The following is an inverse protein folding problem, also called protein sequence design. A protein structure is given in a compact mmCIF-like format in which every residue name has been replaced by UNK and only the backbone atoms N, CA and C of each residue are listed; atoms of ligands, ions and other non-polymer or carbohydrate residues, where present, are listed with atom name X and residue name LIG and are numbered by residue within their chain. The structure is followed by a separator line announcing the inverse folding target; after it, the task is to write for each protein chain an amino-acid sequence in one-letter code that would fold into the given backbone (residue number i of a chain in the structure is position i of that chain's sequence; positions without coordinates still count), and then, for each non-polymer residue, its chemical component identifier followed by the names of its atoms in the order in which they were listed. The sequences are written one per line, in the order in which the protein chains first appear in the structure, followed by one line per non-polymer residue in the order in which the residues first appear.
data_IF_838531647744
#
_entry.id   IF_838531647744
#
_cell.length_a   1.000
_cell.length_b   1.000
_cell.length_c   1.000
_cell.angle_alpha   90.00
_cell.angle_beta   90.00
_cell.angle_gamma   90.00
#
_symmetry.space_group_name_H-M   'P 1'
#
loop_
_entity.id
_entity.type
_entity.pdbx_description
1 polymer ?
#
# COMPACT_ATOMS: atom_id res chain seq x y z
N UNK A 1 0.56 -24.19 73.80
CA UNK A 1 1.24 -24.28 72.55
C UNK A 1 0.91 -22.45 72.11
N UNK A 2 2.03 -21.61 72.12
CA UNK A 2 2.12 -20.47 71.72
C UNK A 2 2.32 -20.48 70.31
N UNK A 3 1.69 -19.69 69.26
CA UNK A 3 2.23 -19.27 68.48
C UNK A 3 3.15 -17.91 68.08
N UNK A 4 4.42 -18.23 67.91
CA UNK A 4 5.21 -17.20 67.33
C UNK A 4 4.78 -16.35 66.55
N UNK A 5 4.28 -15.03 66.57
CA UNK A 5 3.87 -14.27 65.42
C UNK A 5 4.79 -13.87 64.70
N UNK A 6 5.22 -14.65 64.24
CA UNK A 6 6.46 -14.72 62.85
C UNK A 6 6.12 -14.71 61.52
N UNK A 7 5.77 -13.32 61.22
CA UNK A 7 5.73 -12.98 59.28
C UNK A 7 6.41 -13.90 58.97
N UNK A 8 6.00 -15.19 58.18
CA UNK A 8 7.22 -15.82 57.09
C UNK A 8 6.09 -15.06 55.70
N UNK A 9 6.64 -15.26 54.68
CA UNK A 9 6.68 -15.16 52.97
C UNK A 9 6.57 -16.00 52.84
N UNK A 10 4.91 -16.45 51.95
CA UNK A 10 5.04 -17.33 51.16
C UNK A 10 5.00 -16.97 49.65
N UNK A 11 5.52 -18.21 48.61
CA UNK A 11 5.85 -17.91 47.01
C UNK A 11 3.99 -18.16 46.66
N UNK A 12 3.92 -17.24 45.56
CA UNK A 12 2.79 -17.19 44.68
C UNK A 12 3.33 -17.71 43.38
N UNK A 13 2.33 -18.77 42.57
CA UNK A 13 2.94 -19.19 41.26
C UNK A 13 1.15 -19.09 40.76
N UNK A 14 1.62 -17.81 39.56
CA UNK A 14 0.70 -17.09 38.84
C UNK A 14 0.79 -17.77 37.54
N UNK A 15 -0.91 -18.00 37.44
CA UNK A 15 -1.07 -18.41 36.06
C UNK A 15 -1.75 -17.73 34.90
N UNK A 16 -0.79 -16.98 34.51
CA UNK A 16 -1.14 -15.88 33.28
C UNK A 16 -1.81 -15.98 32.24
N UNK A 17 -1.28 -17.79 31.70
CA UNK A 17 -1.82 -18.23 30.36
C UNK A 17 -3.35 -18.48 30.71
N UNK A 18 -3.83 -18.82 31.57
CA UNK A 18 -5.41 -19.17 31.55
C UNK A 18 -6.70 -18.47 32.12
N UNK A 19 -5.79 -16.96 32.40
CA UNK A 19 -6.55 -15.85 32.67
C UNK A 19 -7.78 -15.59 31.15
N UNK A 20 -8.50 -14.80 31.54
CA UNK A 20 -9.68 -14.77 30.70
C UNK A 20 -9.12 -13.68 29.22
N UNK A 21 -7.82 -12.83 29.57
CA UNK A 21 -7.51 -11.79 28.68
C UNK A 21 -7.27 -12.16 27.29
N UNK A 22 -7.56 -11.25 26.60
CA UNK A 22 -7.97 -11.66 25.14
C UNK A 22 -7.54 -10.10 23.93
N UNK A 23 -5.74 -10.45 23.91
CA UNK A 23 -5.52 -9.33 23.68
C UNK A 23 -6.00 -8.89 22.04
N UNK A 24 -6.87 -9.73 21.06
CA UNK A 24 -7.52 -9.66 19.94
C UNK A 24 -8.55 -8.85 20.19
N UNK A 25 -8.94 -8.41 21.16
CA UNK A 25 -10.03 -7.56 21.96
C UNK A 25 -9.99 -6.35 22.36
N UNK A 26 -10.65 -5.50 21.50
CA UNK A 26 -10.21 -3.94 21.58
C UNK A 26 -10.96 -3.36 23.12
N UNK A 27 -12.03 -3.75 23.16
CA UNK A 27 -12.94 -3.49 24.46
C UNK A 27 -12.00 -3.74 25.48
N UNK A 28 -12.81 -2.53 26.66
CA UNK A 28 -11.94 -2.74 28.35
C UNK A 28 -12.65 -4.07 28.56
N UNK A 29 -11.59 -4.71 29.35
CA UNK A 29 -11.42 -6.11 29.53
C UNK A 29 -11.47 -5.85 31.40
N UNK A 30 -11.80 -7.29 32.21
CA UNK A 30 -11.75 -6.81 33.39
C UNK A 30 -11.44 -8.37 33.54
N UNK A 31 -10.51 -8.60 34.34
CA UNK A 31 -10.48 -10.69 34.51
C UNK A 31 -9.12 -10.68 35.58
N UNK A 32 -9.59 -11.94 36.15
CA UNK A 32 -8.85 -12.41 37.22
C UNK A 32 -7.69 -13.09 36.88
N UNK A 33 -6.39 -12.77 38.03
CA UNK A 33 -5.33 -14.03 37.37
C UNK A 33 -5.62 -14.43 38.79
N UNK A 34 -5.27 -15.67 38.92
CA UNK A 34 -5.08 -16.65 39.78
C UNK A 34 -3.54 -17.14 40.17
N UNK A 35 -3.36 -17.29 41.38
CA UNK A 35 -2.23 -17.80 41.92
C UNK A 35 -2.05 -19.14 42.79
N UNK A 36 -1.64 -19.89 42.79
CA UNK A 36 -1.16 -20.81 43.53
C UNK A 36 -0.32 -20.51 44.73
N UNK A 37 -0.62 -20.58 45.63
CA UNK A 37 0.12 -20.37 46.80
C UNK A 37 1.17 -21.55 47.63
N UNK A 38 2.47 -21.28 48.28
CA UNK A 38 3.23 -22.18 48.27
C UNK A 38 3.58 -21.72 49.79
N UNK A 39 2.97 -22.69 50.71
CA UNK A 39 3.53 -22.23 52.44
C UNK A 39 4.87 -22.12 52.22
N UNK A 40 5.72 -21.44 53.57
CA UNK A 40 7.06 -21.58 53.54
C UNK A 40 7.27 -23.06 54.35
N UNK A 41 8.79 -23.51 55.02
CA UNK A 41 8.99 -24.53 55.50
C UNK A 41 7.75 -24.14 57.07
N UNK A 42 7.60 -25.10 57.72
CA UNK A 42 7.24 -24.97 58.68
C UNK A 42 6.14 -24.48 59.36
N UNK A 43 5.45 -24.23 58.41
CA UNK A 43 3.86 -23.44 58.39
C UNK A 43 2.86 -24.55 57.57
N UNK A 44 1.88 -24.81 58.72
CA UNK A 44 1.01 -25.99 58.54
C UNK A 44 -0.75 -25.37 58.25
N UNK A 45 -0.97 -26.15 57.34
CA UNK A 45 -2.73 -25.74 56.92
C UNK A 45 -3.56 -26.57 57.30
N UNK A 46 -4.13 -27.03 58.65
CA UNK A 46 -4.87 -27.78 59.53
C UNK A 46 -6.48 -27.27 59.04
N UNK A 47 -6.55 -26.31 58.84
CA UNK A 47 -7.67 -26.42 58.34
C UNK A 47 -8.33 -26.07 57.22
N UNK A 48 -7.32 -26.55 56.22
CA UNK A 48 -7.92 -27.05 54.52
C UNK A 48 -8.13 -25.91 54.12
N UNK A 49 -7.37 -24.54 54.12
CA UNK A 49 -8.08 -23.59 53.61
C UNK A 49 -7.35 -23.60 52.09
N UNK A 50 -7.56 -23.32 50.92
CA UNK A 50 -7.62 -22.99 50.15
C UNK A 50 -6.36 -22.20 49.80
N UNK A 51 -5.34 -22.63 48.96
CA UNK A 51 -3.54 -21.86 49.19
C UNK A 51 -4.26 -20.97 48.02
N UNK A 52 -4.49 -20.13 47.84
CA UNK A 52 -4.86 -19.57 46.25
C UNK A 52 -4.77 -17.74 46.57
N UNK A 53 -4.11 -16.93 45.60
CA UNK A 53 -4.00 -15.55 45.83
C UNK A 53 -5.09 -15.13 43.97
N UNK A 54 -5.49 -14.03 44.23
CA UNK A 54 -5.92 -13.22 43.10
C UNK A 54 -5.27 -12.00 42.68
N UNK A 55 -5.43 -11.67 41.33
CA UNK A 55 -5.43 -10.15 40.95
C UNK A 55 -6.25 -9.99 40.32
N UNK A 56 -7.08 -9.07 40.44
CA UNK A 56 -7.93 -8.64 39.28
C UNK A 56 -7.08 -7.32 38.55
N UNK A 57 -7.34 -7.48 37.38
CA UNK A 57 -6.54 -6.79 36.23
C UNK A 57 -7.60 -6.15 35.72
N UNK A 58 -7.32 -4.68 35.21
CA UNK A 58 -8.60 -4.14 34.26
C UNK A 58 -7.41 -3.24 33.22
N UNK A 59 -8.40 -3.57 32.13
CA UNK A 59 -7.64 -3.32 31.00
C UNK A 59 -8.14 -2.15 29.78
N UNK A 60 -7.76 -1.00 29.85
CA UNK A 60 -8.82 0.34 29.40
C UNK A 60 -9.19 -0.47 27.51
N UNK A 61 -9.98 0.31 27.16
CA UNK A 61 -10.32 0.03 25.54
C UNK A 61 -9.63 0.76 25.07
N UNK A 62 -8.71 0.01 24.06
CA UNK A 62 -8.15 0.51 22.74
C UNK A 62 -8.78 1.69 22.37
N UNK A 63 -7.90 2.88 22.06
CA UNK A 63 -8.47 4.18 21.44
C UNK A 63 -8.00 4.17 20.07
N UNK A 64 -9.15 4.24 19.06
CA UNK A 64 -8.72 4.17 17.67
C UNK A 64 -7.36 5.51 17.34
N UNK A 65 -6.76 5.09 16.65
CA UNK A 65 -6.05 5.99 15.60
C UNK A 65 -6.62 6.90 14.88
N UNK A 66 -6.74 7.85 14.85
CA UNK A 66 -7.64 9.18 13.96
C UNK A 66 -6.38 9.59 13.19
N UNK A 67 -6.30 10.42 11.58
CA UNK A 67 -5.71 10.94 10.83
C UNK A 67 -5.76 12.51 10.66
N UNK A 68 -5.57 13.11 10.25
CA UNK A 68 -6.17 14.41 9.53
C UNK A 68 -6.18 14.35 8.24
N UNK A 69 -7.22 14.53 7.40
CA UNK A 69 -7.22 14.91 6.13
C UNK A 69 -6.34 15.70 5.43
N UNK A 70 -5.16 17.14 6.34
CA UNK A 70 -4.50 17.70 5.89
C UNK A 70 -3.00 17.51 5.98
N UNK A 71 -2.70 16.08 6.69
CA UNK A 71 -2.08 15.41 6.17
C UNK A 71 -1.50 14.15 5.05
N UNK A 72 -2.52 14.27 3.66
CA UNK A 72 -2.94 13.67 3.14
C UNK A 72 -2.10 14.89 1.50
N UNK A 73 -0.95 14.06 1.14
CA UNK A 73 -0.10 14.98 0.80
C UNK A 73 0.21 14.58 -0.89
N UNK A 74 0.55 15.99 -1.85
CA UNK A 74 0.97 15.20 -2.76
C UNK A 74 2.30 15.45 -3.59
N UNK A 75 3.21 15.02 -4.23
CA UNK A 75 4.84 14.99 -4.03
C UNK A 75 5.16 14.81 -5.55
N UNK A 76 6.47 15.34 -5.70
CA UNK A 76 7.29 15.29 -7.00
C UNK A 76 6.89 15.91 -8.41
N UNK A 77 6.06 16.85 -7.75
CA UNK A 77 5.23 18.07 -8.81
C UNK A 77 5.25 19.14 -8.05
N UNK A 78 6.46 20.41 -8.11
CA UNK A 78 6.46 22.05 -7.36
C UNK A 78 4.96 22.70 -7.53
N UNK A 79 4.47 23.15 -6.12
CA UNK A 79 2.97 23.83 -6.46
C UNK A 79 3.78 25.40 -7.09
N UNK A 80 2.92 25.98 -8.23
CA UNK A 80 3.11 26.73 -9.28
C UNK A 80 4.28 26.19 -10.03
N UNK A 81 4.74 25.26 -10.06
CA UNK A 81 6.03 25.04 -11.04
C UNK A 81 5.69 25.72 -12.30
N UNK A 82 6.39 25.45 -13.25
CA UNK A 82 6.78 25.66 -14.30
C UNK A 82 7.46 24.62 -15.58
N UNK A 83 6.84 23.72 -16.36
CA UNK A 83 6.84 22.85 -16.97
C UNK A 83 6.80 23.35 -18.49
N UNK A 84 7.33 22.54 -19.50
CA UNK A 84 7.03 22.71 -20.86
C UNK A 84 6.43 21.36 -21.75
N UNK A 85 6.36 21.31 -22.96
CA UNK A 85 5.31 20.95 -23.36
C UNK A 85 6.27 19.70 -24.03
N UNK A 86 7.55 19.81 -24.03
CA UNK A 86 8.38 18.17 -23.56
C UNK A 86 8.55 17.28 -22.23
N UNK A 87 7.84 18.52 -21.59
CA UNK A 87 8.16 17.58 -20.13
C UNK A 87 6.79 16.62 -19.78
N UNK A 88 8.03 15.76 -18.78
CA UNK A 88 7.59 14.48 -18.39
C UNK A 88 7.07 14.57 -16.97
N UNK A 89 5.77 15.02 -16.27
CA UNK A 89 5.87 15.32 -15.08
C UNK A 89 4.95 13.93 -14.33
N UNK A 90 5.96 13.45 -12.88
CA UNK A 90 6.14 12.83 -12.07
C UNK A 90 5.68 13.00 -10.76
N UNK A 91 4.56 12.05 -9.93
CA UNK A 91 3.89 12.83 -8.67
C UNK A 91 3.56 11.46 -7.81
N UNK A 92 3.87 11.66 -6.74
CA UNK A 92 3.61 10.44 -5.92
C UNK A 92 2.49 11.02 -4.73
N UNK A 93 1.32 10.24 -4.58
CA UNK A 93 0.15 10.21 -3.73
C UNK A 93 0.22 10.02 -2.19
N UNK A 94 0.48 10.55 -1.15
CA UNK A 94 0.52 9.62 0.15
C UNK A 94 -0.86 10.00 1.06
N UNK A 95 -1.45 9.58 1.23
CA UNK A 95 -2.53 9.63 2.40
C UNK A 95 -1.93 9.29 3.80
N UNK A 96 -3.02 10.14 4.38
CA UNK A 96 -2.51 10.21 6.13
C UNK A 96 -2.50 8.28 6.62
N UNK A 97 -1.85 8.28 7.87
CA UNK A 97 -2.46 7.07 8.45
C UNK A 97 -2.29 5.35 7.60
N UNK A 98 -1.49 5.82 6.25
CA UNK A 98 -1.18 4.49 5.34
C UNK A 98 0.11 3.94 5.97
N UNK A 99 1.20 4.40 6.86
CA UNK A 99 2.11 3.88 7.57
C UNK A 99 1.69 2.73 8.71
N UNK A 100 0.30 3.04 9.07
CA UNK A 100 -0.29 1.79 9.98
C UNK A 100 -0.44 0.70 9.57
N UNK A 101 0.60 -0.10 9.75
CA UNK A 101 0.96 -1.64 9.75
C UNK A 101 0.18 -2.63 10.44
N UNK A 102 -0.17 -1.67 11.70
CA UNK A 102 -1.15 -2.88 12.54
C UNK A 102 -1.90 -2.32 12.95
N UNK A 103 -3.32 -2.40 11.90
CA UNK A 103 -4.26 -1.11 12.37
C UNK A 103 -5.08 -2.20 13.25
N UNK A 104 -6.13 -1.56 14.37
CA UNK A 104 -7.11 -2.30 15.13
C UNK A 104 -8.23 -2.16 14.76
N UNK A 105 -9.25 -2.02 15.36
CA UNK A 105 -10.75 -1.68 15.10
C UNK A 105 -10.96 -0.12 15.52
N UNK A 106 -11.34 0.62 14.27
CA UNK A 106 -12.14 1.63 14.39
C UNK A 106 -10.84 2.99 13.96
N UNK A 107 -9.60 2.04 13.56
CA UNK A 107 -8.73 2.82 13.34
C UNK A 107 -8.75 3.69 11.72
N UNK A 108 -8.46 4.85 11.58
CA UNK A 108 -8.79 5.62 10.45
C UNK A 108 -7.51 5.72 9.46
N UNK A 109 -7.39 5.56 8.18
CA UNK A 109 -6.63 6.39 7.38
C UNK A 109 -7.26 6.95 6.05
N UNK A 110 -6.02 7.51 5.03
CA UNK A 110 -6.83 7.79 3.70
C UNK A 110 -5.91 7.32 2.81
N UNK A 111 -6.27 6.87 1.66
CA UNK A 111 -5.86 6.30 0.73
C UNK A 111 -6.25 7.15 -0.57
N UNK A 112 -4.86 7.30 -1.95
CA UNK A 112 -5.31 7.60 -3.01
C UNK A 112 -6.27 7.18 -4.02
N UNK A 113 -7.00 7.64 -4.26
CA UNK A 113 -8.47 6.87 -5.25
C UNK A 113 -7.64 6.96 -6.57
N UNK A 114 -8.22 8.31 -6.87
CA UNK A 114 -8.01 8.62 -8.52
C UNK A 114 -7.42 10.27 -8.47
N UNK A 115 -7.25 10.45 -9.66
CA UNK A 115 -6.27 11.79 -10.00
C UNK A 115 -6.79 12.32 -11.42
N UNK A 116 -6.70 13.78 -11.75
CA UNK A 116 -7.03 14.38 -12.55
C UNK A 116 -6.21 15.24 -13.14
N UNK A 117 -5.82 15.64 -14.21
CA UNK A 117 -5.14 16.81 -14.56
C UNK A 117 -6.34 17.46 -16.10
N UNK A 118 -6.86 16.76 -17.04
CA UNK A 118 -7.75 16.62 -17.98
C UNK A 118 -8.78 15.53 -17.84
N UNK A 119 -8.24 14.30 -17.80
CA UNK A 119 -8.91 13.10 -17.62
C UNK A 119 -8.54 12.86 -15.90
N UNK A 120 -9.50 12.18 -15.44
CA UNK A 120 -9.19 11.55 -14.47
C UNK A 120 -8.80 9.76 -14.15
N UNK A 121 -8.35 9.23 -13.90
CA UNK A 121 -7.58 8.22 -13.93
C UNK A 121 -7.13 7.76 -12.05
N UNK A 122 -7.51 6.28 -11.77
CA UNK A 122 -7.60 5.48 -10.88
C UNK A 122 -5.95 5.22 -10.66
N UNK A 123 -5.98 4.72 -9.02
CA UNK A 123 -4.89 3.81 -9.18
C UNK A 123 -5.82 2.37 -8.07
N UNK A 124 -5.39 0.96 -8.32
CA UNK A 124 -6.14 0.35 -8.15
C UNK A 124 -5.42 -0.28 -6.65
N UNK A 125 -4.02 -0.68 -6.70
CA UNK A 125 -3.31 -0.26 -5.38
C UNK A 125 -1.55 0.44 -5.59
N UNK A 126 -1.46 0.60 -4.41
CA UNK A 126 0.06 1.27 -4.47
C UNK A 126 1.12 0.39 -5.07
N UNK A 127 2.40 0.98 -6.09
CA UNK A 127 2.71 2.32 -5.46
C UNK A 127 1.63 3.73 -6.04
N UNK A 128 1.42 4.47 -5.65
CA UNK A 128 0.35 5.77 -5.91
C UNK A 128 1.32 7.23 -6.32
N UNK A 129 1.85 6.55 -7.44
CA UNK A 129 2.34 6.95 -8.15
C UNK A 129 2.39 7.13 -9.37
N UNK A 130 2.03 8.22 -10.41
CA UNK A 130 1.92 8.41 -11.76
C UNK A 130 2.54 9.59 -12.59
N UNK A 131 2.72 9.63 -13.71
CA UNK A 131 3.91 10.02 -14.81
C UNK A 131 2.49 11.00 -15.86
N UNK A 132 2.71 11.95 -16.38
CA UNK A 132 2.23 13.03 -17.26
C UNK A 132 2.55 13.76 -18.24
N UNK A 133 2.34 13.99 -19.13
CA UNK A 133 2.66 14.77 -20.18
C UNK A 133 1.26 16.13 -20.69
N UNK A 134 1.68 17.39 -21.38
CA UNK A 134 0.95 18.16 -22.05
C UNK A 134 0.96 18.37 -22.96
N UNK A 135 0.18 18.30 -23.94
CA UNK A 135 1.27 18.74 -25.28
C UNK A 135 0.19 20.67 -25.69
N UNK A 136 -0.32 20.95 -24.35
CA UNK A 136 -0.77 22.30 -25.05
C UNK A 136 -0.07 23.27 -23.77
N UNK A 137 0.12 24.58 -24.33
CA UNK A 137 0.24 25.46 -23.13
C UNK A 137 -0.77 25.65 -22.49
N UNK A 138 -0.38 26.76 -21.11
CA UNK A 138 -1.63 26.96 -20.33
C UNK A 138 -1.32 26.71 -18.89
N UNK A 139 -2.34 27.17 -17.94
CA UNK A 139 -2.17 26.85 -16.82
C UNK A 139 -3.35 25.73 -16.26
N UNK A 140 -2.50 24.82 -15.39
CA UNK A 140 -3.24 23.53 -15.35
C UNK A 140 -3.26 23.40 -13.70
N UNK A 141 -4.37 22.29 -13.24
CA UNK A 141 -4.39 22.08 -11.81
C UNK A 141 -4.46 20.50 -11.47
N UNK A 142 -3.62 19.51 -10.83
CA UNK A 142 -3.62 17.94 -11.06
C UNK A 142 -4.15 18.33 -9.35
N UNK A 143 -5.53 17.38 -9.46
CA UNK A 143 -6.32 17.28 -8.78
C UNK A 143 -5.79 15.74 -8.10
N UNK A 144 -6.25 15.17 -6.54
CA UNK A 144 -6.02 14.19 -6.26
C UNK A 144 -6.72 13.91 -5.08
N UNK A 145 -7.86 12.68 -5.22
CA UNK A 145 -8.87 12.36 -4.27
C UNK A 145 -8.38 11.19 -3.25
N UNK A 146 -8.20 11.41 -2.02
CA UNK A 146 -8.47 10.70 -1.04
C UNK A 146 -9.63 9.93 -0.47
N UNK A 147 -9.46 8.65 -0.44
CA UNK A 147 -10.95 8.15 0.01
C UNK A 147 -10.54 7.53 1.58
N UNK A 148 -11.29 8.31 2.54
CA UNK A 148 -10.74 7.96 4.09
C UNK A 148 -11.71 6.56 4.24
N UNK A 149 -10.89 5.69 4.80
CA UNK A 149 -11.09 4.24 5.21
C UNK A 149 -11.34 4.25 6.67
N UNK A 150 -12.07 2.95 7.41
CA UNK A 150 -12.08 2.66 8.72
C UNK A 150 -11.42 1.65 8.70
N UNK A 151 -10.89 0.98 9.62
CA UNK A 151 -10.46 -0.40 9.83
C UNK A 151 -11.45 -1.20 10.78
N UNK A 152 -12.43 -2.08 10.35
CA UNK A 152 -13.42 -2.98 10.92
C UNK A 152 -13.09 -3.94 12.02
N UNK A 153 -11.27 -3.83 12.29
CA UNK A 153 -10.81 -5.22 13.06
C UNK A 153 -10.54 -6.68 12.26
N UNK A 154 -10.50 -6.10 10.96
CA UNK A 154 -10.56 -7.07 9.72
C UNK A 154 -10.04 -6.55 8.53
N UNK A 155 -10.55 -5.67 7.93
CA UNK A 155 -10.25 -4.99 6.78
C UNK A 155 -10.69 -3.48 6.62
N UNK A 156 -9.46 -2.75 6.20
CA UNK A 156 -9.93 -1.58 5.50
C UNK A 156 -11.00 -0.86 4.96
N UNK A 157 -12.01 -0.69 4.86
CA UNK A 157 -13.35 -0.26 4.57
C UNK A 157 -13.51 1.77 4.41
N UNK A 158 -13.94 1.74 3.07
CA UNK A 158 -14.50 3.31 3.10
C UNK A 158 -15.38 3.43 3.41
N UNK A 159 -15.35 4.93 4.05
CA UNK A 159 -16.51 5.81 4.47
C UNK A 159 -17.03 6.19 3.28
N UNK A 160 -18.12 7.55 3.88
CA UNK A 160 -18.25 8.50 2.67
C UNK A 160 -17.94 9.57 2.92
N UNK A 161 -16.52 9.68 3.52
CA UNK A 161 -15.71 10.99 3.63
C UNK A 161 -14.12 10.72 2.16
N UNK A 162 -14.30 11.77 1.88
CA UNK A 162 -12.98 11.83 0.55
C UNK A 162 -12.66 13.32 1.22
N UNK A 163 -11.27 13.27 0.95
CA UNK A 163 -10.34 14.34 0.81
C UNK A 163 -9.99 14.90 -0.65
N UNK A 164 -9.50 15.87 -0.70
CA UNK A 164 -9.01 16.48 -1.95
C UNK A 164 -8.15 17.36 -2.26
N UNK A 165 -6.54 17.02 -2.27
CA UNK A 165 -5.38 18.19 -2.47
C UNK A 165 -5.25 18.33 -3.95
N UNK A 166 -5.18 19.34 -4.13
CA UNK A 166 -4.52 20.02 -5.58
C UNK A 166 -3.16 20.96 -5.72
N UNK A 167 -2.55 20.85 -6.62
CA UNK A 167 -1.60 21.11 -7.16
C UNK A 167 -1.88 22.25 -8.53
N UNK A 168 -1.76 23.77 -8.49
CA UNK A 168 -0.97 24.42 -9.64
C UNK A 168 0.22 23.88 -10.32
N UNK A 169 -0.27 24.15 -11.36
CA UNK A 169 1.12 24.11 -12.09
C UNK A 169 0.83 24.86 -13.54
N UNK A 170 2.07 25.48 -14.23
CA UNK A 170 1.86 26.17 -15.79
C UNK A 170 3.04 24.99 -16.79
N UNK A 171 2.66 24.58 -18.15
CA UNK A 171 2.82 24.28 -19.01
C UNK A 171 3.08 25.83 -20.45
N UNK A 172 4.19 25.96 -20.33
CA UNK A 172 5.19 26.79 -21.29
C UNK A 172 4.96 26.04 -22.64
N UNK A 173 4.79 26.62 -23.93
CA UNK A 173 5.62 26.14 -24.84
C UNK A 173 7.63 25.46 -25.00
N UNK A 174 7.92 24.41 -25.52
CA UNK A 174 9.05 23.99 -25.18
C UNK A 174 9.57 24.93 -26.69
N UNK A 175 10.79 25.82 -25.79
CA UNK A 175 11.79 26.50 -26.82
C UNK A 175 12.63 25.41 -27.62
N UNK A 176 11.93 25.19 -29.20
CA UNK A 176 12.59 24.52 -30.24
C UNK A 176 14.16 25.47 -30.52
N UNK A 177 14.86 24.97 -29.83
CA UNK A 177 16.80 25.47 -30.59
C UNK A 177 17.20 24.56 -31.79
N UNK A 178 16.39 24.89 -33.27
CA UNK A 178 17.05 24.59 -34.33
C UNK A 178 16.30 25.27 -34.96
N UNK A 179 17.31 25.82 -36.16
CA UNK A 179 16.70 26.62 -37.30
C UNK A 179 16.25 25.50 -38.28
N UNK A 180 14.97 25.51 -38.81
CA UNK A 180 14.48 24.60 -39.45
C UNK A 180 13.93 23.44 -39.67
N UNK A 181 13.11 22.87 -39.55
CA UNK A 181 12.07 22.13 -40.69
C UNK A 181 10.79 22.56 -40.27
N UNK A 182 9.97 23.14 -40.70
CA UNK A 182 8.29 23.21 -40.27
C UNK A 182 7.79 21.96 -40.45
N UNK A 183 7.93 20.98 -39.09
CA UNK A 183 6.82 19.41 -39.36
C UNK A 183 5.69 20.29 -38.96
N UNK A 184 4.83 20.38 -40.21
CA UNK A 184 3.11 20.70 -39.86
C UNK A 184 3.12 18.42 -39.55
N UNK A 185 2.06 18.64 -39.40
CA UNK A 185 1.83 17.47 -38.57
C UNK A 185 0.86 17.04 -40.05
N UNK A 186 1.44 16.53 -41.01
CA UNK A 186 0.17 15.62 -42.00
C UNK A 186 -0.33 14.75 -42.00
N UNK A 187 -1.48 14.74 -41.80
CA UNK A 187 -2.59 13.86 -41.28
C UNK A 187 -1.73 12.21 -42.28
N UNK A 188 -2.26 10.57 -41.48
CA UNK A 188 -2.66 9.53 -41.71
C UNK A 188 -2.26 9.85 -43.33
N UNK A 189 -1.04 9.37 -43.86
CA UNK A 189 -1.59 8.84 -45.24
C UNK A 189 -0.22 7.49 -44.63
N UNK A 190 -0.70 6.22 -44.45
CA UNK A 190 0.19 4.78 -44.57
C UNK A 190 0.95 5.02 -45.99
N UNK A 191 2.59 5.19 -46.30
CA UNK A 191 3.61 4.76 -47.21
C UNK A 191 4.63 4.06 -46.09
N UNK A 192 4.97 3.32 -46.66
CA UNK A 192 5.76 2.86 -46.30
C UNK A 192 7.20 2.79 -46.53
N UNK A 193 8.13 3.28 -45.28
CA UNK A 193 9.35 3.42 -45.06
C UNK A 193 10.57 2.65 -46.27
N UNK A 194 10.45 3.49 -47.61
CA UNK A 194 12.21 3.29 -47.79
C UNK A 194 13.22 4.21 -46.87
N UNK A 195 14.08 2.66 -46.55
CA UNK A 195 14.82 3.28 -45.62
C UNK A 195 16.20 3.00 -46.68
N UNK A 196 16.89 4.07 -46.98
CA UNK A 196 17.93 4.02 -48.04
C UNK A 196 19.02 4.45 -47.69
N UNK A 197 19.44 3.29 -46.42
CA UNK A 197 20.88 3.31 -45.74
C UNK A 197 21.46 2.12 -46.90
N UNK A 198 23.05 2.38 -47.42
CA UNK A 198 23.65 0.85 -47.50
C UNK A 198 24.27 1.18 -46.23
N UNK A 199 24.30 -0.39 -45.62
CA UNK A 199 24.51 -1.15 -44.82
C UNK A 199 24.33 -2.37 -45.35
N UNK A 200 26.03 -3.20 -45.60
CA UNK A 200 25.88 -4.71 -45.72
C UNK A 200 25.34 -5.46 -45.02
N UNK A 201 24.29 -5.76 -44.45
CA UNK A 201 23.74 -6.85 -43.98
C UNK A 201 22.90 -8.29 -44.64
N UNK A 202 24.56 -9.38 -44.68
CA UNK A 202 24.76 -10.23 -45.60
C UNK A 202 25.46 -10.87 -44.52
N UNK A 203 25.09 -12.07 -43.66
CA UNK A 203 24.30 -13.12 -43.97
C UNK A 203 22.98 -13.66 -42.73
N UNK A 204 22.66 -12.21 -41.57
CA UNK A 204 21.82 -13.27 -40.48
C UNK A 204 20.33 -13.17 -40.62
N UNK A 205 19.95 -13.16 -42.41
CA UNK A 205 18.30 -13.29 -42.52
C UNK A 205 18.29 -14.91 -42.84
N UNK A 206 18.83 -15.90 -42.96
CA UNK A 206 19.02 -16.98 -43.71
C UNK A 206 17.87 -18.10 -42.65
N UNK A 207 17.72 -17.70 -41.05
CA UNK A 207 18.21 -19.08 -40.42
C UNK A 207 15.94 -19.02 -39.68
N UNK A 208 15.32 -18.04 -40.33
CA UNK A 208 14.43 -17.84 -40.08
C UNK A 208 13.19 -18.52 -40.94
N UNK A 209 13.16 -19.08 -42.09
CA UNK A 209 13.03 -19.45 -43.32
C UNK A 209 12.97 -21.14 -43.21
N UNK A 210 13.87 -21.38 -42.88
CA UNK A 210 14.15 -23.32 -42.80
C UNK A 210 13.16 -24.26 -42.09
N UNK A 211 12.72 -23.63 -40.67
CA UNK A 211 11.44 -24.14 -40.23
C UNK A 211 10.18 -24.81 -40.72
N UNK A 212 9.75 -23.75 -41.17
CA UNK A 212 8.26 -23.34 -41.98
C UNK A 212 7.84 -24.63 -42.89
N UNK A 213 9.26 -24.46 -43.77
CA UNK A 213 9.22 -25.21 -45.05
C UNK A 213 9.24 -27.24 -44.49
N UNK A 214 9.89 -27.39 -43.84
CA UNK A 214 9.90 -29.17 -43.55
C UNK A 214 8.50 -29.60 -43.16
N UNK A 215 7.70 -28.73 -42.27
CA UNK A 215 6.02 -29.30 -41.30
C UNK A 215 5.53 -29.37 -42.93
N UNK A 216 5.16 -28.55 -43.70
CA UNK A 216 4.42 -28.57 -45.03
C UNK A 216 4.69 -29.49 -46.18
N UNK A 217 6.22 -30.11 -45.99
CA UNK A 217 6.64 -31.11 -46.87
C UNK A 217 6.53 -32.68 -46.52
N UNK A 218 6.57 -32.83 -45.05
CA UNK A 218 5.84 -34.18 -44.29
C UNK A 218 4.84 -34.12 -44.89
N UNK A 219 3.50 -33.46 -45.12
CA UNK A 219 2.30 -33.46 -44.64
C UNK A 219 1.64 -33.61 -46.03
N UNK A 220 2.52 -32.91 -47.25
CA UNK A 220 2.51 -33.51 -48.31
C UNK A 220 2.86 -34.61 -48.79
N UNK A 221 4.23 -35.48 -48.19
CA UNK A 221 4.59 -36.67 -48.87
C UNK A 221 3.92 -37.88 -48.25
N UNK A 222 3.45 -37.42 -47.12
CA UNK A 222 2.37 -39.24 -46.32
C UNK A 222 0.75 -39.21 -46.88
N UNK A 223 0.54 -38.11 -47.78
CA UNK A 223 -0.56 -38.03 -48.47
C UNK A 223 -0.85 -38.52 -49.97
N UNK A 224 0.26 -38.97 -50.11
CA UNK A 224 1.17 -39.27 -51.14
C UNK A 224 1.53 -40.58 -51.81
N UNK A 225 1.95 -41.24 -50.58
CA UNK A 225 2.04 -42.41 -50.31
C UNK A 225 0.76 -42.97 -49.53
N UNK A 226 0.12 -43.55 -49.74
CA UNK A 226 -0.81 -45.44 -49.62
C UNK A 226 -0.17 -45.66 -51.21
#
# INVERSE_FOLDING_TARGET
METTGGKAKAKVAWDVKNCSYNAADTAAQSFTVKGAVTLPDGVDNNNNIDLLAYVKVNVEAYTPKTVSADDNKITGIEVNGVYTTQSKISFTAVGAGMDNNSPKKGDIRYVPLNWTVINTNAWDKAPYTACFGLSKSGDYTLKVVFQQQQYNGKNWKNTDSQDTKQVAFSISEAKVTAPGTNLTPSANQKKSVKTNDPTDIIPFVVILIIAAGAVYGVIYYKKKKK
#
